data_IF_764169645862
#
_entry.id   IF_764169645862
#
_cell.length_a   1.000
_cell.length_b   1.000
_cell.length_c   1.000
_cell.angle_alpha   90.00
_cell.angle_beta   90.00
_cell.angle_gamma   90.00
#
_symmetry.space_group_name_H-M   'P 1'
#
loop_
_entity.id
_entity.type
_entity.pdbx_description
1 polymer ?
#
# COMPACT_ATOMS: atom_id res chain seq x y z
N UNK A 1 -14.32 20.42 -94.66
CA UNK A 1 -14.09 20.30 -93.36
C UNK A 1 -15.39 21.21 -92.40
N UNK A 2 -15.92 20.25 -91.99
CA UNK A 2 -17.30 20.16 -91.94
C UNK A 2 -16.20 20.77 -89.60
N UNK A 3 -16.83 22.54 -89.89
CA UNK A 3 -16.51 23.19 -88.48
C UNK A 3 -17.47 22.25 -87.20
N UNK A 4 -16.99 21.75 -86.64
CA UNK A 4 -17.79 21.48 -85.17
C UNK A 4 -18.18 22.24 -84.58
N UNK A 5 -19.18 22.69 -84.08
CA UNK A 5 -19.41 23.96 -83.68
C UNK A 5 -19.74 23.69 -82.14
N UNK A 6 -19.83 24.75 -81.06
CA UNK A 6 -19.71 24.77 -79.55
C UNK A 6 -20.56 23.71 -78.86
N UNK A 7 -21.48 24.01 -79.83
CA UNK A 7 -22.51 23.25 -79.44
C UNK A 7 -22.87 22.04 -79.59
N UNK A 8 -22.00 21.40 -80.21
CA UNK A 8 -22.16 19.88 -80.15
C UNK A 8 -21.21 19.57 -79.20
N UNK A 9 -20.33 20.12 -78.88
CA UNK A 9 -19.39 19.46 -77.77
C UNK A 9 -19.54 19.77 -76.30
N UNK A 10 -20.63 20.43 -75.95
CA UNK A 10 -21.29 20.56 -74.68
C UNK A 10 -21.83 19.44 -74.21
N UNK A 11 -22.65 18.79 -74.65
CA UNK A 11 -23.05 17.69 -74.44
C UNK A 11 -22.17 17.01 -73.67
N UNK A 12 -21.14 16.27 -74.61
CA UNK A 12 -19.83 15.83 -74.36
C UNK A 12 -19.44 16.09 -73.06
N UNK A 13 -19.05 17.29 -72.56
CA UNK A 13 -18.43 17.89 -71.89
C UNK A 13 -19.48 17.22 -70.23
N UNK A 14 -20.96 17.96 -70.60
CA UNK A 14 -21.70 17.71 -69.15
C UNK A 14 -21.68 16.06 -69.22
N UNK A 15 -21.92 15.37 -70.24
CA UNK A 15 -21.91 13.70 -69.89
C UNK A 15 -20.45 13.06 -69.07
N UNK A 16 -18.95 13.92 -68.77
CA UNK A 16 -17.67 13.21 -68.39
C UNK A 16 -17.54 13.94 -67.67
N UNK A 17 -18.24 15.47 -67.41
CA UNK A 17 -17.71 16.66 -66.16
C UNK A 17 -18.82 15.87 -65.06
N UNK A 18 -20.22 15.86 -65.28
CA UNK A 18 -21.18 15.55 -64.52
C UNK A 18 -20.44 14.38 -63.58
N UNK A 19 -20.76 13.48 -64.16
CA UNK A 19 -19.97 11.78 -63.44
C UNK A 19 -18.98 12.46 -62.50
N UNK A 20 -17.83 12.89 -63.44
CA UNK A 20 -16.94 12.81 -62.59
C UNK A 20 -16.84 14.13 -61.06
N UNK A 21 -17.02 14.90 -61.23
CA UNK A 21 -17.82 16.13 -60.25
C UNK A 21 -18.94 14.85 -59.13
N UNK A 22 -19.53 14.19 -59.53
CA UNK A 22 -20.30 13.11 -58.84
C UNK A 22 -19.58 12.14 -57.82
N UNK A 23 -18.70 11.60 -58.70
CA UNK A 23 -17.65 10.87 -58.13
C UNK A 23 -16.61 11.46 -57.16
N UNK A 24 -16.19 12.83 -57.28
CA UNK A 24 -15.30 13.17 -56.60
C UNK A 24 -16.04 14.19 -55.38
N UNK A 25 -17.11 14.27 -55.62
CA UNK A 25 -18.05 14.52 -54.00
C UNK A 25 -18.50 13.58 -53.36
N UNK A 26 -19.00 12.59 -54.17
CA UNK A 26 -19.17 11.23 -53.27
C UNK A 26 -17.61 10.70 -52.50
N UNK A 27 -16.79 10.38 -52.97
CA UNK A 27 -15.83 9.80 -52.40
C UNK A 27 -14.80 11.16 -51.21
N UNK A 28 -15.64 12.01 -51.52
CA UNK A 28 -14.84 13.74 -50.53
C UNK A 28 -15.59 13.42 -49.22
N UNK A 29 -17.19 12.63 -49.36
CA UNK A 29 -18.44 12.60 -48.09
C UNK A 29 -18.10 11.12 -47.97
N UNK A 30 -17.73 10.12 -48.63
CA UNK A 30 -17.30 9.07 -47.97
C UNK A 30 -15.97 9.04 -46.99
N UNK A 31 -15.14 9.73 -47.84
CA UNK A 31 -13.71 9.88 -46.67
C UNK A 31 -14.04 10.33 -45.51
N UNK A 32 -15.01 11.67 -45.16
CA UNK A 32 -15.57 12.13 -44.15
C UNK A 32 -16.18 11.65 -43.40
N UNK A 33 -17.41 10.91 -43.73
CA UNK A 33 -17.90 9.81 -42.82
C UNK A 33 -16.89 8.79 -42.36
N UNK A 34 -15.93 8.17 -43.24
CA UNK A 34 -14.65 7.25 -42.37
C UNK A 34 -13.75 7.88 -41.56
N UNK A 35 -13.81 9.20 -41.79
CA UNK A 35 -12.40 9.84 -40.42
C UNK A 35 -13.41 10.03 -39.52
N UNK A 36 -14.81 10.76 -39.65
CA UNK A 36 -15.54 11.14 -38.37
C UNK A 36 -15.77 9.66 -37.50
N UNK A 37 -16.12 8.24 -38.57
CA UNK A 37 -16.32 7.58 -37.74
C UNK A 37 -15.31 6.92 -36.52
N UNK A 38 -14.07 7.20 -37.82
CA UNK A 38 -12.59 6.50 -36.66
C UNK A 38 -12.30 7.78 -35.54
N UNK A 39 -12.80 8.79 -35.89
CA UNK A 39 -12.12 9.73 -34.63
C UNK A 39 -13.68 8.97 -33.54
N UNK A 40 -14.64 9.01 -34.09
CA UNK A 40 -15.74 8.44 -32.40
C UNK A 40 -15.11 7.21 -32.08
N UNK A 41 -14.93 6.49 -32.92
CA UNK A 41 -14.40 5.24 -32.40
C UNK A 41 -13.28 5.81 -31.41
N UNK A 42 -12.13 6.29 -31.97
CA UNK A 42 -10.95 7.01 -31.31
C UNK A 42 -11.46 7.23 -29.57
N UNK A 43 -12.30 8.14 -29.49
CA UNK A 43 -12.70 8.97 -28.10
C UNK A 43 -13.22 8.05 -27.30
N UNK A 44 -14.24 7.26 -28.22
CA UNK A 44 -14.94 6.30 -27.26
C UNK A 44 -13.90 5.56 -26.48
N UNK A 45 -13.13 4.86 -27.15
CA UNK A 45 -12.06 3.81 -26.86
C UNK A 45 -11.30 4.23 -25.56
N UNK A 46 -10.50 5.93 -25.62
CA UNK A 46 -9.92 6.35 -24.94
C UNK A 46 -10.84 6.94 -23.42
N UNK A 47 -12.00 7.47 -23.89
CA UNK A 47 -12.84 7.08 -22.48
C UNK A 47 -12.90 5.80 -21.72
N UNK A 48 -13.33 5.07 -22.37
CA UNK A 48 -13.26 3.38 -21.53
C UNK A 48 -11.88 3.39 -21.04
N UNK A 49 -10.62 3.33 -21.34
CA UNK A 49 -9.34 3.12 -21.40
C UNK A 49 -9.46 3.99 -20.17
N UNK A 50 -9.84 5.13 -20.15
CA UNK A 50 -9.55 6.36 -18.73
C UNK A 50 -10.47 5.79 -17.66
N UNK A 51 -11.92 5.46 -17.89
CA UNK A 51 -12.59 4.81 -17.11
C UNK A 51 -12.14 3.85 -16.10
N UNK A 52 -11.66 2.68 -16.90
CA UNK A 52 -10.91 1.51 -16.24
C UNK A 52 -10.08 1.69 -15.36
N UNK A 53 -8.91 2.62 -16.07
CA UNK A 53 -8.02 2.80 -15.11
C UNK A 53 -8.21 3.67 -14.13
N UNK A 54 -9.18 4.46 -14.12
CA UNK A 54 -9.58 5.29 -12.46
C UNK A 54 -9.97 4.20 -11.62
N UNK A 55 -11.44 3.38 -12.22
CA UNK A 55 -11.90 2.15 -11.53
C UNK A 55 -10.69 1.23 -11.09
N UNK A 56 -9.41 1.40 -11.81
CA UNK A 56 -8.69 0.11 -11.28
C UNK A 56 -7.88 1.10 -10.27
N UNK A 57 -7.24 2.57 -10.14
CA UNK A 57 -6.69 2.72 -9.08
C UNK A 57 -7.80 2.99 -7.95
N UNK A 58 -8.70 3.57 -8.30
CA UNK A 58 -9.60 3.02 -6.54
C UNK A 58 -9.65 1.66 -6.23
N UNK A 59 -9.72 0.93 -6.98
CA UNK A 59 -9.64 -0.57 -6.00
C UNK A 59 -8.42 -1.08 -5.19
N UNK A 60 -7.15 -0.36 -6.20
CA UNK A 60 -5.82 -0.68 -5.46
C UNK A 60 -5.75 0.07 -4.46
N UNK A 61 -6.58 1.26 -4.51
CA UNK A 61 -6.00 2.30 -3.46
C UNK A 61 -6.99 1.65 -1.52
N UNK A 62 -8.07 1.35 -2.24
CA UNK A 62 -9.04 0.58 -1.04
C UNK A 62 -8.70 -0.83 -0.65
N UNK A 63 -7.89 -1.55 -1.87
CA UNK A 63 -7.23 -2.62 -1.42
C UNK A 63 -5.83 -2.53 -0.02
N UNK A 64 -5.11 -1.47 -0.94
CA UNK A 64 -3.84 -0.99 0.29
C UNK A 64 -4.57 -0.60 1.35
N UNK A 65 -5.01 0.28 1.66
CA UNK A 65 -6.38 1.29 2.81
C UNK A 65 -6.33 -0.03 3.93
N UNK A 66 -7.30 -1.10 3.44
CA UNK A 66 -7.43 -1.87 3.99
C UNK A 66 -6.26 -2.86 4.78
N UNK A 67 -5.34 -3.39 3.78
CA UNK A 67 -4.47 -4.07 3.91
C UNK A 67 -3.75 -3.29 4.64
N UNK A 68 -3.70 -1.83 4.97
CA UNK A 68 -2.49 -1.26 5.68
C UNK A 68 -3.85 -1.19 7.20
N UNK A 69 -4.98 -1.00 7.56
CA UNK A 69 -5.65 -1.03 8.71
C UNK A 69 -5.28 -2.61 9.23
N UNK A 70 -5.80 -3.14 8.56
CA UNK A 70 -5.56 -4.94 9.01
C UNK A 70 -3.96 -4.65 10.12
N UNK A 71 -2.96 -4.60 8.92
CA UNK A 71 -1.36 -4.75 9.62
C UNK A 71 -1.34 -4.05 10.70
N UNK A 72 -1.80 -2.81 10.87
CA UNK A 72 -1.85 -1.81 12.19
C UNK A 72 -2.80 -2.60 13.15
N UNK A 73 -3.76 -3.56 12.88
CA UNK A 73 -4.69 -3.78 14.24
C UNK A 73 -3.67 -5.14 14.23
N UNK A 74 -3.05 -5.92 13.58
CA UNK A 74 -2.57 -6.97 13.85
C UNK A 74 -1.15 -7.01 15.17
N UNK A 75 -0.33 -5.32 14.35
CA UNK A 75 0.85 -5.19 15.03
C UNK A 75 0.39 -4.68 16.82
N UNK A 76 -0.71 -3.87 16.52
CA UNK A 76 -1.36 -3.45 17.77
C UNK A 76 -1.59 -4.51 18.99
N UNK A 77 -2.61 -5.82 18.62
CA UNK A 77 -2.68 -6.76 19.24
C UNK A 77 -1.18 -7.48 19.38
N UNK A 78 -0.32 -7.99 18.39
CA UNK A 78 0.77 -8.63 19.18
C UNK A 78 1.49 -7.47 19.90
N UNK A 79 1.38 -6.37 19.77
CA UNK A 79 2.55 -5.62 21.35
C UNK A 79 1.59 -5.71 22.14
N UNK A 80 0.56 -5.83 22.00
CA UNK A 80 -0.46 -5.98 23.43
C UNK A 80 -0.36 -7.40 24.09
N UNK A 81 -0.07 -8.63 23.49
CA UNK A 81 0.43 -9.73 23.59
C UNK A 81 1.43 -9.65 24.32
N UNK A 82 2.59 -8.87 23.66
CA UNK A 82 4.02 -8.87 24.20
C UNK A 82 3.93 -8.11 25.62
N UNK A 83 3.06 -7.17 25.64
CA UNK A 83 3.06 -6.30 27.17
C UNK A 83 2.41 -7.16 28.67
N UNK A 84 1.50 -8.48 27.92
CA UNK A 84 0.43 -8.82 29.09
C UNK A 84 1.77 -10.01 29.26
N UNK A 85 2.43 -10.84 28.35
CA UNK A 85 3.65 -11.68 28.37
C UNK A 85 4.74 -10.90 29.10
N UNK A 86 5.17 -9.72 28.80
CA UNK A 86 5.99 -8.84 29.90
C UNK A 86 5.79 -8.70 31.07
N UNK A 87 4.51 -8.47 31.30
CA UNK A 87 3.93 -8.72 32.77
C UNK A 87 4.17 -9.87 33.67
N UNK A 88 3.17 -10.51 33.19
CA UNK A 88 3.16 -12.13 33.46
C UNK A 88 4.35 -12.62 34.34
N UNK A 89 5.52 -12.61 33.23
CA UNK A 89 7.20 -12.78 33.10
C UNK A 89 7.82 -11.77 34.27
N UNK A 90 7.83 -10.37 34.58
CA UNK A 90 7.73 -9.73 35.47
C UNK A 90 7.20 -10.02 36.89
N UNK A 91 6.04 -10.42 36.99
CA UNK A 91 5.48 -10.81 38.16
C UNK A 91 5.63 -12.10 38.90
N UNK A 92 6.04 -12.93 37.93
CA UNK A 92 6.19 -14.48 38.31
C UNK A 92 8.11 -14.34 38.25
N UNK A 93 8.71 -13.33 38.27
CA UNK A 93 10.20 -13.27 38.61
C UNK A 93 10.11 -12.09 40.00
N UNK A 94 9.52 -11.15 39.80
CA UNK A 94 8.94 -10.65 41.31
C UNK A 94 8.92 -11.41 42.33
N UNK A 95 7.87 -12.54 42.28
CA UNK A 95 7.43 -13.74 43.32
C UNK A 95 8.29 -14.75 43.31
N UNK A 96 9.76 -14.78 42.66
CA UNK A 96 10.46 -16.33 42.70
C UNK A 96 11.43 -15.21 43.81
N UNK A 97 11.95 -14.08 43.39
CA UNK A 97 12.61 -12.90 43.82
C UNK A 97 12.38 -12.90 45.41
N UNK A 98 11.10 -12.79 45.96
CA UNK A 98 10.42 -12.56 46.96
C UNK A 98 10.77 -14.38 48.07
N UNK A 99 10.20 -15.04 47.29
CA UNK A 99 10.49 -16.47 47.78
C UNK A 99 12.25 -16.66 48.26
N UNK A 100 12.91 -16.46 47.25
CA UNK A 100 14.49 -16.44 47.36
C UNK A 100 15.03 -15.72 48.70
N UNK A 101 14.45 -14.62 48.58
CA UNK A 101 14.81 -13.72 49.87
C UNK A 101 14.39 -14.16 51.42
N UNK A 102 13.01 -14.68 50.95
CA UNK A 102 12.20 -15.07 52.63
C UNK A 102 13.41 -16.68 53.03
N UNK A 103 13.67 -17.23 51.76
CA UNK A 103 14.67 -18.30 51.87
C UNK A 103 15.85 -18.11 52.29
N UNK A 104 16.61 -17.16 51.79
CA UNK A 104 17.53 -16.72 52.80
C UNK A 104 17.64 -16.18 53.96
N UNK A 105 16.81 -15.26 54.24
CA UNK A 105 16.65 -14.84 55.84
C UNK A 105 16.02 -15.89 56.66
N UNK A 106 15.50 -17.28 56.43
CA UNK A 106 16.00 -18.16 57.16
C UNK A 106 17.35 -19.77 57.27
N UNK A 107 17.96 -18.66 56.04
CA UNK A 107 19.35 -19.52 56.43
C UNK A 107 20.40 -18.56 57.14
N UNK A 108 19.81 -17.58 57.43
CA UNK A 108 20.96 -16.45 58.05
C UNK A 108 21.12 -16.99 59.96
N UNK A 109 21.56 -17.96 60.01
CA UNK A 109 22.07 -18.43 61.06
C UNK A 109 22.37 -17.16 62.13
N UNK A 110 21.68 -16.69 63.38
CA UNK A 110 22.06 -15.93 63.87
C UNK A 110 23.50 -16.15 64.79
N UNK A 111 24.53 -15.27 64.49
CA UNK A 111 25.63 -15.03 65.33
C UNK A 111 25.36 -15.89 66.83
N UNK A 112 26.21 -17.41 67.08
CA UNK A 112 25.74 -17.45 68.20
C UNK A 112 26.18 -16.25 69.46
N UNK A 113 25.80 -16.43 70.25
CA UNK A 113 25.82 -15.64 71.65
C UNK A 113 27.11 -16.29 72.52
N UNK A 114 28.18 -15.70 72.18
CA UNK A 114 29.44 -16.22 72.94
C UNK A 114 28.98 -15.33 74.03
N UNK A 115 28.57 -15.92 75.19
CA UNK A 115 28.62 -15.30 76.80
C UNK A 115 29.79 -16.33 76.98
N UNK A 116 30.60 -15.72 77.62
CA UNK A 116 31.59 -16.01 78.30
C UNK A 116 31.91 -14.64 79.35
N UNK A 117 31.23 -14.51 80.16
CA UNK A 117 32.11 -13.70 81.13
C UNK A 117 33.32 -14.71 82.22
N UNK A 118 34.21 -13.74 82.41
CA UNK A 118 35.55 -14.52 82.82
C UNK A 118 36.08 -13.55 83.35
N UNK A 119 36.53 -13.27 84.69
CA UNK A 119 37.38 -11.98 85.07
C UNK A 119 38.34 -12.63 85.21
N UNK A 120 40.01 -11.69 84.93
CA UNK A 120 41.00 -12.29 85.15
C UNK A 120 41.96 -10.99 84.91
N UNK A 121 41.92 -10.42 85.76
CA UNK A 121 43.85 -9.80 86.38
C UNK A 121 45.13 -10.26 85.97
N UNK A 122 45.47 -9.40 85.52
CA UNK A 122 46.91 -10.04 85.00
C UNK A 122 47.86 -9.33 84.27
N UNK A 123 48.31 -8.11 84.87
CA UNK A 123 49.62 -7.76 85.14
C UNK A 123 50.68 -8.38 84.49
N UNK A 124 51.54 -7.77 83.51
CA UNK A 124 53.19 -7.81 83.00
C UNK A 124 52.88 -7.07 81.64
N UNK A 125 54.02 -5.77 81.85
CA UNK A 125 55.15 -5.41 82.10
C UNK A 125 56.08 -5.46 80.91
N UNK A 126 56.62 -4.68 79.93
CA UNK A 126 58.18 -5.10 79.72
C UNK A 126 58.18 -4.66 77.78
N UNK A 127 58.95 -4.17 77.21
CA UNK A 127 59.72 -3.81 76.19
C UNK A 127 59.15 -3.33 75.46
#
# INVERSE_FOLDING_TARGET
>A
MEAVTLSDLWPIIVAVLGPMLLCVTALARYQHLDSTKTRKMITDSEKATLKLITDSDEKNRDLIEKSSQENRRLIEKTQDLLRASHAELSGSLADARERLARMEGYLRIPPSPHQDAGDGDGNAEAA
#
